data_IF_342400374273
#
_entry.id   IF_342400374273
#
_cell.length_a   1.000
_cell.length_b   1.000
_cell.length_c   1.000
_cell.angle_alpha   90.00
_cell.angle_beta   90.00
_cell.angle_gamma   90.00
#
_symmetry.space_group_name_H-M   'P 1'
#
loop_
_entity.id
_entity.type
_entity.pdbx_description
1 polymer ?
#
# COMPACT_ATOMS: atom_id res chain seq x y z
N UNK A 1 -20.18 8.53 -31.91
CA UNK A 1 -21.51 9.04 -31.32
C UNK A 1 -20.26 9.93 -30.06
N UNK A 2 -20.27 11.07 -30.89
CA UNK A 2 -19.48 12.57 -30.40
C UNK A 2 -19.25 12.83 -28.72
N UNK A 3 -20.56 12.30 -28.25
CA UNK A 3 -21.04 12.32 -26.34
C UNK A 3 -20.17 11.32 -26.07
N UNK A 4 -20.61 9.82 -26.41
CA UNK A 4 -19.91 8.89 -26.18
C UNK A 4 -18.20 8.82 -26.00
N UNK A 5 -18.23 9.23 -27.29
CA UNK A 5 -16.48 9.69 -27.41
C UNK A 5 -15.70 10.59 -26.31
N UNK A 6 -16.44 11.80 -25.97
CA UNK A 6 -15.71 13.02 -25.09
C UNK A 6 -16.24 12.27 -23.92
N UNK A 7 -17.23 11.62 -23.70
CA UNK A 7 -17.17 10.76 -21.90
C UNK A 7 -16.11 9.78 -21.72
N UNK A 8 -15.95 8.88 -23.22
CA UNK A 8 -14.34 7.85 -23.19
C UNK A 8 -13.45 8.63 -22.44
N UNK A 9 -13.04 9.35 -23.79
CA UNK A 9 -11.75 10.62 -23.19
C UNK A 9 -11.47 10.73 -21.87
N UNK A 10 -12.58 11.22 -21.09
CA UNK A 10 -12.66 11.61 -19.50
C UNK A 10 -12.71 10.49 -18.66
N UNK A 11 -13.27 9.45 -19.23
CA UNK A 11 -13.38 8.55 -18.26
C UNK A 11 -12.03 7.76 -18.46
N UNK A 12 -11.05 7.67 -19.10
CA UNK A 12 -9.85 6.97 -19.71
C UNK A 12 -8.68 7.94 -19.20
N UNK A 13 -9.10 8.80 -18.24
CA UNK A 13 -7.90 9.39 -17.79
C UNK A 13 -8.17 8.49 -16.47
N UNK A 14 -7.31 6.79 -16.38
CA UNK A 14 -6.39 5.91 -16.08
C UNK A 14 -5.34 6.53 -15.99
N UNK A 15 -4.79 7.11 -15.72
CA UNK A 15 -3.25 7.87 -15.53
C UNK A 15 -3.10 7.69 -14.21
N UNK A 16 -2.64 6.42 -14.02
CA UNK A 16 -2.33 5.73 -12.80
C UNK A 16 -0.69 6.05 -12.89
N UNK A 17 0.05 6.89 -12.37
CA UNK A 17 1.35 7.64 -12.43
C UNK A 17 1.98 6.25 -11.71
N UNK A 18 2.92 5.92 -12.81
CA UNK A 18 4.04 4.28 -12.55
C UNK A 18 4.73 5.09 -11.14
N UNK A 19 5.13 6.10 -11.28
CA UNK A 19 5.87 6.41 -9.79
C UNK A 19 5.22 6.83 -8.76
N UNK A 20 4.09 6.95 -8.77
CA UNK A 20 3.54 7.61 -7.82
C UNK A 20 2.86 6.18 -7.08
N UNK A 21 2.26 4.94 -7.86
CA UNK A 21 2.26 3.34 -7.25
C UNK A 21 2.81 3.15 -6.92
N UNK A 22 4.41 3.22 -7.35
CA UNK A 22 5.57 2.38 -7.07
C UNK A 22 6.11 3.17 -5.00
N UNK A 23 5.92 4.88 -5.21
CA UNK A 23 5.90 5.46 -3.79
C UNK A 23 4.92 4.81 -2.91
N UNK A 24 3.62 3.99 -3.10
CA UNK A 24 2.07 3.95 -2.36
C UNK A 24 2.77 2.29 -2.10
N UNK A 25 3.44 1.32 -3.13
CA UNK A 25 3.74 0.35 -2.48
C UNK A 25 4.82 0.62 -1.44
N UNK A 26 5.73 1.25 -1.98
CA UNK A 26 7.39 1.53 -0.57
C UNK A 26 6.53 2.50 0.27
N UNK A 27 5.36 2.97 0.65
CA UNK A 27 5.07 3.36 1.61
C UNK A 27 4.15 2.46 2.57
N UNK A 28 3.32 1.37 1.61
CA UNK A 28 2.57 0.53 2.34
C UNK A 28 3.30 -0.15 3.09
N UNK A 29 4.58 -1.00 2.50
CA UNK A 29 5.46 -1.93 3.29
C UNK A 29 6.32 -0.97 4.42
N UNK A 30 6.89 0.16 4.31
CA UNK A 30 7.16 0.50 5.44
C UNK A 30 6.12 0.95 6.83
N UNK A 31 5.22 0.90 6.20
CA UNK A 31 4.26 0.93 7.57
C UNK A 31 3.65 -0.04 7.97
N UNK A 32 3.93 -1.06 6.83
CA UNK A 32 3.34 -2.35 7.97
C UNK A 32 4.51 -3.13 8.93
N UNK A 33 5.69 -2.50 8.41
CA UNK A 33 6.86 -2.39 9.18
C UNK A 33 7.24 -2.14 10.36
N UNK A 34 6.48 -0.65 10.50
CA UNK A 34 6.50 0.18 11.46
C UNK A 34 5.71 -0.05 12.58
N UNK A 35 4.32 -0.69 12.11
CA UNK A 35 2.98 -1.04 12.82
C UNK A 35 3.68 -2.64 13.91
N UNK A 36 5.21 -3.41 12.80
CA UNK A 36 5.29 -4.57 13.33
C UNK A 36 6.70 -4.05 15.00
N UNK A 37 7.36 -3.13 14.20
CA UNK A 37 8.03 -2.68 15.79
C UNK A 37 7.57 -2.02 16.65
N UNK A 38 6.36 -1.67 16.34
CA UNK A 38 5.18 -1.26 17.63
C UNK A 38 4.11 -2.18 18.23
N UNK A 39 4.60 -3.38 17.58
CA UNK A 39 3.62 -4.30 18.39
C UNK A 39 3.01 -4.60 19.64
N UNK A 40 4.32 -4.41 20.34
CA UNK A 40 4.06 -4.42 21.72
C UNK A 40 3.64 -3.28 22.42
N UNK A 41 3.86 -1.98 22.33
CA UNK A 41 3.07 -0.63 22.22
C UNK A 41 1.65 -0.82 22.22
N UNK A 42 1.35 -1.43 21.16
CA UNK A 42 -0.21 -1.62 20.72
C UNK A 42 -0.84 -3.10 21.38
N UNK A 43 0.36 -3.70 21.64
CA UNK A 43 -0.79 -4.65 22.47
C UNK A 43 -0.58 -4.42 24.54
N UNK A 44 0.12 -3.11 24.72
CA UNK A 44 0.20 -2.87 25.73
C UNK A 44 -1.10 -1.45 25.79
N UNK A 45 -1.50 -1.05 25.06
CA UNK A 45 -2.49 0.11 25.06
C UNK A 45 -3.53 -1.01 24.72
N UNK A 46 -3.92 -1.59 23.98
CA UNK A 46 -5.07 -2.43 23.98
C UNK A 46 -5.26 -3.27 25.04
N UNK A 47 -4.46 -3.77 26.00
CA UNK A 47 -5.03 -3.94 27.02
C UNK A 47 -5.25 -3.07 28.36
N UNK A 48 -5.00 -1.60 28.30
CA UNK A 48 -5.19 -0.73 29.11
C UNK A 48 -6.60 0.04 28.28
N UNK A 49 -7.32 -0.20 26.94
CA UNK A 49 -8.76 0.33 26.67
C UNK A 49 -9.41 -1.26 27.18
N UNK A 50 -9.41 -1.95 26.84
CA UNK A 50 -9.84 -3.45 27.78
C UNK A 50 -9.61 -3.91 28.84
N UNK A 51 -10.53 -3.10 29.65
CA UNK A 51 -10.97 -3.40 31.33
C UNK A 51 -12.70 -3.45 30.80
N UNK A 52 -12.79 -4.81 30.47
CA UNK A 52 -14.10 -5.67 30.61
C UNK A 52 -14.03 -6.15 31.68
N UNK A 53 -15.80 -6.15 32.34
CA UNK A 53 -15.98 -6.94 33.64
C UNK A 53 -16.14 -8.36 33.39
N UNK A 54 -15.80 -9.30 34.76
CA UNK A 54 -15.68 -10.23 34.48
C UNK A 54 -16.99 -10.85 34.65
N UNK A 55 -17.61 -10.88 33.67
CA UNK A 55 -19.33 -11.31 33.19
C UNK A 55 -19.10 -12.67 31.88
N UNK A 56 -19.16 -13.68 32.28
CA UNK A 56 -19.65 -14.92 31.28
C UNK A 56 -18.99 -15.34 30.26
N UNK A 57 -17.43 -15.81 31.27
CA UNK A 57 -16.26 -16.97 30.86
C UNK A 57 -16.74 -17.99 30.20
N UNK A 58 -17.28 -17.75 28.92
CA UNK A 58 -17.07 -19.10 27.78
C UNK A 58 -15.77 -19.31 27.88
N UNK A 59 -15.51 -20.67 28.02
CA UNK A 59 -13.74 -21.13 28.36
C UNK A 59 -13.32 -20.71 26.67
N UNK A 60 -13.07 -19.37 26.04
CA UNK A 60 -12.02 -19.69 24.62
C UNK A 60 -10.48 -20.01 25.63
N UNK A 61 -9.73 -20.78 25.00
CA UNK A 61 -8.56 -21.09 25.46
C UNK A 61 -7.95 -19.93 25.87
N UNK A 62 -7.17 -20.07 27.21
CA UNK A 62 -6.33 -18.73 27.51
C UNK A 62 -5.17 -18.81 26.55
N UNK A 63 -5.59 -18.24 25.05
CA UNK A 63 -4.59 -17.35 24.44
C UNK A 63 -3.88 -16.21 24.84
N UNK A 64 -2.58 -16.73 25.66
CA UNK A 64 -1.51 -15.85 26.46
C UNK A 64 -1.29 -14.66 25.67
N UNK A 65 -1.21 -13.81 26.52
CA UNK A 65 -0.37 -12.95 25.27
C UNK A 65 0.62 -12.63 24.72
N UNK A 66 1.12 -13.26 24.76
CA UNK A 66 2.54 -14.17 24.02
C UNK A 66 1.93 -14.87 22.98
N UNK A 67 0.76 -15.57 22.62
CA UNK A 67 0.43 -15.93 21.28
C UNK A 67 -0.59 -15.30 20.53
N UNK A 68 -0.91 -13.84 21.26
CA UNK A 68 -0.86 -12.81 20.71
C UNK A 68 -0.28 -12.11 20.05
N UNK A 69 0.85 -11.96 20.63
CA UNK A 69 2.37 -11.51 20.03
C UNK A 69 2.61 -12.52 18.78
N UNK A 70 2.74 -13.35 18.66
CA UNK A 70 3.25 -14.29 17.79
C UNK A 70 2.58 -14.10 16.95
N UNK A 71 1.01 -14.54 17.01
CA UNK A 71 0.16 -14.28 15.83
C UNK A 71 0.14 -12.33 15.19
N UNK A 72 -0.01 -11.93 15.79
CA UNK A 72 0.49 -10.27 15.21
C UNK A 72 1.45 -10.23 13.96
N UNK A 73 2.43 -10.62 14.44
CA UNK A 73 4.59 -10.80 14.20
C UNK A 73 3.56 -11.88 12.55
N UNK A 74 3.18 -12.60 12.62
CA UNK A 74 3.03 -13.44 11.71
C UNK A 74 2.57 -12.62 10.95
N UNK A 75 1.01 -12.41 10.74
CA UNK A 75 0.29 -11.61 10.17
C UNK A 75 0.71 -10.89 9.41
N UNK A 76 1.96 -9.82 10.08
CA UNK A 76 2.80 -8.06 9.75
C UNK A 76 3.77 -9.11 8.68
N UNK A 77 4.14 -10.77 9.13
CA UNK A 77 4.84 -11.13 8.20
C UNK A 77 4.41 -11.40 6.76
N UNK A 78 3.42 -11.88 6.58
CA UNK A 78 2.74 -12.47 5.72
C UNK A 78 1.76 -11.69 5.04
N UNK A 79 1.56 -10.15 5.32
CA UNK A 79 1.18 -9.01 4.57
C UNK A 79 2.21 -8.69 3.96
N UNK A 80 3.85 -9.03 4.21
CA UNK A 80 4.78 -8.01 3.59
C UNK A 80 4.98 -9.01 2.73
N UNK A 81 5.26 -10.18 2.57
CA UNK A 81 5.55 -11.71 1.70
C UNK A 81 4.79 -11.36 0.94
N UNK A 82 3.06 -11.70 1.10
CA UNK A 82 2.14 -11.28 -0.21
C UNK A 82 2.06 -9.86 -0.72
N UNK A 83 2.89 -8.93 -0.33
CA UNK A 83 2.87 -7.39 -0.99
C UNK A 83 3.47 -7.72 -1.76
N UNK A 84 4.91 -8.81 -1.47
CA UNK A 84 6.51 -8.58 -2.27
C UNK A 84 6.07 -9.45 -3.48
N UNK A 85 5.13 -10.90 -2.92
CA UNK A 85 5.02 -11.34 -4.68
C UNK A 85 3.82 -10.45 -5.13
N UNK A 86 3.00 -9.88 -4.88
CA UNK A 86 2.37 -9.26 -5.73
C UNK A 86 2.73 -8.02 -6.83
N UNK A 87 3.68 -7.40 -6.12
CA UNK A 87 4.32 -6.27 -6.64
C UNK A 87 5.98 -6.72 -7.03
N UNK A 88 6.28 -8.02 -7.00
CA UNK A 88 7.35 -8.27 -7.48
C UNK A 88 8.24 -7.42 -8.26
N UNK A 89 7.43 -6.79 -9.74
CA UNK A 89 8.01 -5.68 -10.57
C UNK A 89 7.90 -4.75 -10.47
N UNK A 90 7.28 -3.86 -9.24
CA UNK A 90 7.77 -2.58 -8.84
C UNK A 90 8.62 -2.12 -9.10
N UNK A 91 10.13 -2.55 -9.65
CA UNK A 91 11.01 -1.62 -10.11
C UNK A 91 10.98 -1.32 -11.46
N UNK A 92 10.19 -2.28 -12.48
CA UNK A 92 10.24 -1.67 -13.40
C UNK A 92 9.08 -0.71 -13.92
N UNK A 93 7.81 -0.59 -12.50
CA UNK A 93 6.95 0.50 -12.92
C UNK A 93 7.74 1.77 -13.53
N UNK A 94 8.65 2.25 -12.94
CA UNK A 94 9.07 3.50 -13.81
C UNK A 94 9.36 3.37 -15.06
N UNK A 95 9.91 2.54 -15.51
CA UNK A 95 10.35 2.00 -16.97
C UNK A 95 9.02 2.09 -17.60
N UNK A 96 7.67 1.48 -17.28
CA UNK A 96 6.52 1.75 -17.83
C UNK A 96 5.89 3.37 -18.30
N UNK A 97 6.51 4.33 -17.47
CA UNK A 97 6.57 5.61 -17.59
C UNK A 97 7.24 6.21 -18.97
N UNK A 98 8.04 5.84 -19.61
CA UNK A 98 8.50 5.66 -20.80
C UNK A 98 8.05 5.24 -22.15
N UNK A 99 6.72 4.90 -21.88
CA UNK A 99 5.83 4.29 -23.00
C UNK A 99 4.54 5.50 -22.72
N UNK A 100 4.27 6.88 -21.81
CA UNK A 100 3.70 7.81 -21.82
C UNK A 100 4.25 8.42 -22.99
N UNK A 101 3.44 8.55 -24.48
CA UNK A 101 2.94 9.26 -25.00
C UNK A 101 3.20 10.78 -24.95
N UNK A 102 2.92 11.45 -24.09
CA UNK A 102 3.02 12.35 -23.34
C UNK A 102 4.46 12.97 -23.52
N UNK A 103 5.47 12.54 -23.14
CA UNK A 103 6.35 12.56 -22.97
C UNK A 103 7.33 12.98 -24.16
N UNK A 104 6.80 12.47 -25.43
CA UNK A 104 7.44 12.51 -26.78
C UNK A 104 6.74 13.52 -27.40
N UNK A 105 5.59 13.89 -27.46
CA UNK A 105 4.85 14.53 -28.02
C UNK A 105 5.27 16.61 -27.62
N UNK A 106 6.06 16.86 -28.92
CA UNK A 106 6.26 18.51 -28.72
C UNK A 106 5.65 19.50 -28.52
N UNK A 107 4.27 19.23 -28.16
CA UNK A 107 3.11 20.18 -27.84
C UNK A 107 2.65 19.68 -26.15
N UNK A 108 3.04 18.84 -25.50
CA UNK A 108 2.91 18.32 -23.99
C UNK A 108 3.77 19.32 -23.23
N UNK A 109 2.96 20.16 -21.71
CA UNK A 109 3.42 20.80 -20.83
C UNK A 109 4.91 19.63 -20.27
N UNK A 110 4.72 18.66 -20.30
CA UNK A 110 5.89 17.62 -20.01
C UNK A 110 6.58 17.30 -20.56
N UNK A 111 7.18 17.86 -22.32
CA UNK A 111 8.12 17.27 -22.39
C UNK A 111 9.07 17.16 -22.26
N UNK A 112 10.47 16.40 -22.48
CA UNK A 112 11.64 16.32 -21.89
C UNK A 112 12.85 17.31 -22.75
N UNK A 113 12.27 18.16 -23.84
CA UNK A 113 13.02 18.99 -24.43
C UNK A 113 13.87 20.20 -23.68
N UNK A 114 13.76 20.21 -22.63
CA UNK A 114 14.11 21.23 -21.28
C UNK A 114 15.41 20.75 -20.85
N UNK A 115 16.07 19.62 -20.97
CA UNK A 115 17.04 18.95 -19.87
C UNK A 115 18.75 19.02 -20.76
N UNK A 116 18.59 19.46 -21.66
CA UNK A 116 19.76 19.79 -22.22
C UNK A 116 20.06 21.74 -22.64
N UNK A 117 20.87 22.29 -21.82
CA UNK A 117 21.57 23.79 -21.67
C UNK A 117 22.19 23.68 -20.81
#
# INVERSE_FOLDING_TARGET
MPHVDILFNQLQKRKTEPAQVKTAIDNFEKCIVDVRNKIDDIINEAKSICTEPQGNKRRRRNSSSHDHRVAALEVCDNIVNSANDRFQFKDHLVAASLFFHEYFDPGSPYSVVDAVH
#
